data_IF_807514364639
#
_entry.id   IF_807514364639
#
_cell.length_a   1.000
_cell.length_b   1.000
_cell.length_c   1.000
_cell.angle_alpha   90.00
_cell.angle_beta   90.00
_cell.angle_gamma   90.00
#
_symmetry.space_group_name_H-M   'P 1'
#
loop_
_entity.id
_entity.type
_entity.pdbx_description
1 polymer ?
#
# COMPACT_ATOMS: atom_id res chain seq x y z
N UNK A 1 0.63 5.46 20.44
CA UNK A 1 0.19 5.94 18.76
C UNK A 1 -0.46 7.39 18.91
N UNK A 2 0.10 7.99 17.74
CA UNK A 2 -0.89 9.37 18.02
C UNK A 2 -2.48 9.15 17.40
N UNK A 3 -2.94 9.52 18.34
CA UNK A 3 -4.31 9.22 18.08
C UNK A 3 -5.05 9.76 16.50
N UNK A 4 -4.80 10.83 15.92
CA UNK A 4 -4.96 10.93 14.59
C UNK A 4 -4.55 9.56 13.60
N UNK A 5 -3.39 8.95 13.97
CA UNK A 5 -3.19 7.53 13.11
C UNK A 5 -3.95 6.33 13.39
N UNK A 6 -4.81 6.46 14.53
CA UNK A 6 -6.03 5.44 14.62
C UNK A 6 -6.84 6.54 13.83
N UNK A 7 -7.20 7.20 13.66
CA UNK A 7 -8.55 7.91 13.19
C UNK A 7 -8.88 7.57 11.39
N UNK A 8 -7.59 7.97 11.20
CA UNK A 8 -7.09 7.13 9.51
C UNK A 8 -7.68 5.34 9.13
N UNK A 9 -7.81 4.75 9.81
CA UNK A 9 -7.91 3.04 10.02
C UNK A 9 -9.28 3.23 10.33
N UNK A 10 -10.08 4.46 10.90
CA UNK A 10 -11.93 4.01 11.29
C UNK A 10 -12.64 4.57 10.03
N UNK A 11 -11.55 5.25 9.01
CA UNK A 11 -12.57 5.54 7.38
C UNK A 11 -12.64 4.70 6.70
N UNK A 12 -14.21 4.01 6.60
CA UNK A 12 -13.81 3.11 5.48
C UNK A 12 -14.11 3.47 4.27
N UNK A 13 -14.67 4.37 3.49
CA UNK A 13 -13.94 4.76 2.21
C UNK A 13 -12.20 4.91 2.14
N UNK A 14 -12.18 4.82 2.72
CA UNK A 14 -9.99 5.05 2.78
C UNK A 14 -9.56 3.28 3.16
N UNK A 15 -10.04 2.72 3.71
CA UNK A 15 -10.02 1.33 4.23
C UNK A 15 -10.46 0.73 3.00
N UNK A 16 -11.51 0.99 2.33
CA UNK A 16 -12.21 0.27 1.38
C UNK A 16 -11.22 0.63 0.18
N UNK A 17 -10.73 1.90 -0.62
CA UNK A 17 -9.74 2.05 -1.56
C UNK A 17 -8.28 1.55 -1.05
N UNK A 18 -8.43 1.37 0.26
CA UNK A 18 -6.34 0.77 0.56
C UNK A 18 -6.55 -0.74 -0.10
N UNK A 19 -7.45 -1.35 0.33
CA UNK A 19 -7.95 -2.82 0.09
C UNK A 19 -7.97 -2.76 -1.65
N UNK A 20 -8.91 -2.37 -1.87
CA UNK A 20 -8.73 -2.09 -3.40
C UNK A 20 -7.60 -1.82 -4.38
N UNK A 21 -7.05 -1.04 -4.23
CA UNK A 21 -5.52 0.00 -4.93
C UNK A 21 -4.35 -0.59 -4.51
N UNK A 22 -4.26 -0.61 -3.06
CA UNK A 22 -2.98 -0.80 -2.35
C UNK A 22 -1.79 -2.32 -3.22
N UNK A 23 -2.58 -3.52 -3.31
CA UNK A 23 -1.91 -4.65 -4.01
C UNK A 23 -1.40 -4.27 -4.87
N UNK A 24 -2.11 -3.34 -6.25
CA UNK A 24 -1.76 -3.01 -7.65
C UNK A 24 -0.86 -2.26 -7.41
N UNK A 25 -0.74 -1.27 -6.56
CA UNK A 25 -0.15 -0.16 -6.36
C UNK A 25 1.75 -0.62 -6.19
N UNK A 26 1.63 -1.64 -5.16
CA UNK A 26 2.66 -2.41 -4.70
C UNK A 26 3.43 -3.36 -5.67
N UNK A 27 2.14 -3.63 -6.36
CA UNK A 27 2.46 -4.89 -7.92
C UNK A 27 3.68 -3.62 -8.95
N UNK A 28 3.50 -2.32 -9.14
CA UNK A 28 3.98 -1.67 -9.87
C UNK A 28 5.25 -1.25 -9.30
N UNK A 29 5.32 -0.73 -7.77
CA UNK A 29 6.44 -1.01 -7.15
C UNK A 29 7.42 -1.70 -7.08
N UNK A 30 6.66 -2.83 -7.22
CA UNK A 30 8.19 -4.20 -6.96
C UNK A 30 8.56 -4.09 -8.99
N UNK A 31 7.84 -3.90 -9.92
CA UNK A 31 8.38 -3.92 -11.27
C UNK A 31 9.51 -3.42 -11.03
N UNK A 32 9.26 -2.05 -10.63
CA UNK A 32 10.27 -0.74 -10.96
C UNK A 32 11.36 -1.35 -10.30
N UNK A 33 10.64 -1.48 -9.10
CA UNK A 33 11.95 -1.64 -7.67
C UNK A 33 13.03 -3.23 -8.22
N UNK A 34 12.83 -4.12 -9.36
CA UNK A 34 12.82 -5.69 -9.38
C UNK A 34 13.95 -5.71 -10.63
N UNK A 35 15.17 -6.16 -10.29
CA UNK A 35 16.20 -6.21 -11.05
C UNK A 35 16.02 -8.28 -11.51
N UNK A 36 16.00 -8.07 -12.81
CA UNK A 36 15.85 -9.46 -13.13
C UNK A 36 14.82 -10.35 -12.41
N UNK A 37 13.42 -9.74 -12.13
CA UNK A 37 12.40 -10.29 -11.56
C UNK A 37 12.47 -10.65 -10.28
N UNK A 38 13.17 -10.27 -9.60
CA UNK A 38 13.70 -10.30 -7.76
C UNK A 38 13.51 -8.81 -7.93
N UNK A 39 12.64 -8.57 -6.73
CA UNK A 39 12.55 -7.57 -6.01
C UNK A 39 13.58 -7.16 -4.69
N UNK A 40 14.23 -5.77 -4.76
CA UNK A 40 15.40 -5.44 -3.68
C UNK A 40 16.53 -6.30 -4.52
N UNK A 41 17.96 -6.20 -3.89
CA UNK A 41 19.16 -6.84 -3.95
C UNK A 41 19.59 -8.06 -3.66
#
# INVERSE_FOLDING_TARGET
MSSRLKEVFEDAALVERIKSRLPYMFQLAELESSRAGRIGR
#
